data_IF_285481417420
#
_entry.id   IF_285481417420
#
_cell.length_a   1.000
_cell.length_b   1.000
_cell.length_c   1.000
_cell.angle_alpha   90.00
_cell.angle_beta   90.00
_cell.angle_gamma   90.00
#
_symmetry.space_group_name_H-M   'P 1'
#
loop_
_entity.id
_entity.type
_entity.pdbx_description
1 polymer ?
#
# COMPACT_ATOMS: atom_id res chain seq x y z
N UNK A 1 7.16 -15.01 -13.41
CA UNK A 1 7.79 -14.13 -12.42
C UNK A 1 7.21 -12.47 -12.60
N UNK A 2 6.50 -11.86 -11.81
CA UNK A 2 6.06 -10.84 -11.72
C UNK A 2 6.69 -9.65 -12.34
N UNK A 3 6.21 -8.46 -13.07
CA UNK A 3 6.52 -7.70 -14.27
C UNK A 3 7.77 -6.83 -13.48
N UNK A 4 7.73 -6.70 -11.68
CA UNK A 4 8.93 -6.09 -10.86
C UNK A 4 9.95 -6.95 -11.02
N UNK A 5 9.91 -8.15 -11.10
CA UNK A 5 11.43 -9.13 -10.97
C UNK A 5 11.77 -8.75 -12.17
N UNK A 6 11.14 -8.54 -13.29
CA UNK A 6 11.97 -8.52 -14.39
C UNK A 6 12.55 -6.75 -14.86
N UNK A 7 11.80 -5.97 -14.01
CA UNK A 7 13.00 -4.75 -14.12
C UNK A 7 13.19 -4.17 -13.32
N UNK A 8 13.28 -4.59 -11.80
CA UNK A 8 13.57 -4.49 -10.85
C UNK A 8 12.95 -3.24 -9.90
N UNK A 9 13.53 -2.71 -8.77
CA UNK A 9 13.20 -2.00 -7.84
C UNK A 9 12.74 -0.65 -8.81
N UNK A 10 13.35 -0.06 -10.01
CA UNK A 10 13.29 0.83 -10.45
C UNK A 10 12.32 1.41 -11.86
N UNK A 11 12.04 2.90 -12.14
CA UNK A 11 11.76 3.22 -13.10
C UNK A 11 11.96 2.93 -14.59
N UNK A 12 11.58 2.47 -14.92
CA UNK A 12 12.42 2.18 -16.74
C UNK A 12 12.84 2.88 -17.51
N UNK A 13 12.60 4.49 -16.83
CA UNK A 13 12.82 5.87 -17.79
C UNK A 13 14.05 6.32 -16.83
N UNK A 14 13.10 6.90 -15.54
CA UNK A 14 14.91 7.71 -14.94
C UNK A 14 15.67 6.62 -13.77
N UNK A 15 15.11 5.31 -13.85
CA UNK A 15 16.15 4.24 -13.20
C UNK A 15 16.15 4.66 -11.30
N UNK A 16 15.54 5.66 -11.03
CA UNK A 16 15.06 5.63 -9.87
C UNK A 16 14.38 4.91 -9.24
N UNK A 17 14.74 4.54 -7.90
CA UNK A 17 13.62 3.13 -7.04
C UNK A 17 12.14 3.82 -6.96
N UNK A 18 11.53 2.98 -7.03
CA UNK A 18 10.00 3.14 -6.68
C UNK A 18 9.51 3.71 -5.08
N UNK A 19 9.04 4.58 -5.41
CA UNK A 19 8.27 5.40 -4.00
C UNK A 19 6.98 4.13 -3.89
N UNK A 20 7.61 3.40 -2.80
CA UNK A 20 6.17 2.94 -2.82
C UNK A 20 4.83 3.62 -2.24
N UNK A 21 4.88 4.77 -2.29
CA UNK A 21 3.87 5.56 -1.82
C UNK A 21 3.81 6.29 -3.24
N UNK A 22 4.51 6.03 -4.23
CA UNK A 22 3.87 6.34 -5.66
C UNK A 22 2.93 5.25 -6.16
N UNK A 23 1.91 5.33 -6.62
CA UNK A 23 1.35 4.44 -7.44
C UNK A 23 1.63 4.26 -8.88
N UNK A 24 2.14 5.09 -9.37
CA UNK A 24 3.16 4.61 -10.73
C UNK A 24 2.10 5.20 -11.69
N UNK A 25 2.10 5.64 -13.02
CA UNK A 25 1.48 5.62 -14.03
C UNK A 25 1.48 4.43 -15.24
N UNK A 26 0.79 3.65 -15.23
CA UNK A 26 0.54 2.17 -15.96
C UNK A 26 0.47 2.93 -18.38
N UNK A 27 1.31 3.28 -18.70
CA UNK A 27 1.31 3.35 -19.79
C UNK A 27 0.67 1.98 -20.85
N UNK A 28 -0.77 2.64 -21.30
CA UNK A 28 -1.50 1.41 -21.72
C UNK A 28 -1.60 0.64 -22.83
N UNK A 29 -0.38 1.77 -23.86
CA UNK A 29 0.13 1.19 -25.17
C UNK A 29 1.44 0.01 -25.20
N UNK A 30 2.03 -0.36 -24.11
CA UNK A 30 2.71 -1.63 -23.47
C UNK A 30 2.59 -1.83 -22.02
N UNK A 31 1.43 -1.70 -21.55
CA UNK A 31 1.24 -1.95 -20.26
C UNK A 31 2.60 -2.22 -18.83
N UNK A 32 3.16 -1.07 -19.66
CA UNK A 32 4.48 -0.77 -18.46
C UNK A 32 4.00 0.49 -17.42
N UNK A 33 5.07 -0.20 -16.45
CA UNK A 33 4.35 1.21 -15.44
C UNK A 33 5.52 2.12 -15.59
N UNK A 34 5.44 3.34 -15.27
CA UNK A 34 6.23 4.40 -15.28
C UNK A 34 6.15 5.17 -14.14
N UNK A 35 6.94 5.98 -13.17
CA UNK A 35 6.74 6.98 -11.89
C UNK A 35 6.41 8.16 -12.22
N UNK A 36 5.74 8.68 -11.63
CA UNK A 36 4.76 9.96 -11.71
C UNK A 36 5.35 10.75 -12.35
N UNK A 37 6.82 11.32 -11.40
CA UNK A 37 7.34 12.23 -12.18
C UNK A 37 7.86 12.16 -13.51
N UNK A 38 8.21 10.92 -13.91
CA UNK A 38 8.45 10.66 -15.64
C UNK A 38 7.04 10.54 -16.42
N UNK A 39 6.17 10.56 -15.76
CA UNK A 39 4.74 10.33 -16.63
C UNK A 39 4.23 11.78 -17.20
N UNK A 40 4.73 12.67 -15.79
CA UNK A 40 4.26 14.27 -15.77
C UNK A 40 5.24 15.07 -16.43
N UNK A 41 6.50 14.47 -17.12
CA UNK A 41 7.71 14.99 -17.79
C UNK A 41 7.51 14.54 -19.42
N UNK A 42 6.99 13.49 -19.63
CA UNK A 42 6.77 12.61 -21.08
C UNK A 42 5.71 13.56 -21.87
N UNK A 43 5.83 14.03 -22.69
CA UNK A 43 5.42 14.90 -23.62
C UNK A 43 3.90 14.09 -24.56
N UNK A 44 2.99 14.53 -25.03
CA UNK A 44 1.89 13.66 -25.26
C UNK A 44 1.71 12.66 -26.43
N UNK A 45 3.01 12.99 -27.27
CA UNK A 45 3.06 12.23 -29.07
C UNK A 45 3.52 11.28 -28.89
N UNK A 46 4.83 10.34 -27.98
CA UNK A 46 4.42 8.78 -28.30
C UNK A 46 5.04 8.41 -26.84
N UNK A 47 4.81 7.00 -26.91
CA UNK A 47 4.95 6.18 -25.87
C UNK A 47 6.79 6.43 -25.35
N UNK A 48 7.77 6.59 -24.41
CA UNK A 48 8.84 6.50 -24.44
C UNK A 48 9.65 4.74 -24.65
N UNK A 49 8.60 4.24 -24.16
CA UNK A 49 8.86 2.70 -24.47
C UNK A 49 8.37 2.07 -25.36
N UNK A 50 7.57 2.42 -26.12
CA UNK A 50 7.31 0.98 -26.63
C UNK A 50 7.42 2.19 -28.50
N UNK A 51 7.45 3.63 -28.37
CA UNK A 51 7.26 4.85 -29.58
C UNK A 51 6.11 4.53 -30.32
N UNK A 52 5.11 3.92 -29.88
CA UNK A 52 3.60 4.05 -30.21
C UNK A 52 2.92 5.29 -29.97
N UNK A 53 2.06 5.85 -30.89
CA UNK A 53 1.65 7.53 -30.33
C UNK A 53 0.42 7.28 -29.26
N UNK A 54 0.49 8.30 -28.28
CA UNK A 54 -0.39 8.56 -27.08
C UNK A 54 -1.62 8.46 -27.96
N UNK A 55 -2.53 8.06 -26.97
CA UNK A 55 -3.95 7.59 -27.27
C UNK A 55 -4.69 8.96 -26.53
N UNK A 56 -5.35 9.88 -28.07
CA UNK A 56 -6.19 11.08 -27.65
C UNK A 56 -7.59 10.60 -27.37
N UNK A 57 -8.52 9.78 -27.52
CA UNK A 57 -9.70 9.61 -26.73
C UNK A 57 -9.65 8.46 -25.70
N UNK A 58 -10.68 8.44 -24.77
CA UNK A 58 -11.02 7.31 -24.39
C UNK A 58 -11.42 5.88 -24.70
N UNK A 59 -12.27 5.94 -25.79
CA UNK A 59 -12.24 4.73 -26.57
C UNK A 59 -11.46 4.48 -27.06
N UNK A 60 -10.46 4.97 -27.81
CA UNK A 60 -9.14 4.15 -28.24
C UNK A 60 -8.08 3.90 -27.02
N UNK A 61 -7.89 4.75 -25.52
CA UNK A 61 -7.33 4.02 -24.44
C UNK A 61 -8.15 2.73 -24.21
N UNK A 62 -9.21 2.48 -24.24
CA UNK A 62 -10.26 1.48 -23.66
C UNK A 62 -10.17 0.08 -24.56
N UNK A 63 -10.08 0.27 -26.08
CA UNK A 63 -9.80 -0.71 -27.19
C UNK A 63 -8.03 -0.78 -27.32
N UNK A 64 -7.22 -0.16 -27.05
CA UNK A 64 -5.72 -0.71 -26.19
C UNK A 64 -5.90 -1.56 -25.18
N UNK A 65 -6.35 -1.22 -24.20
CA UNK A 65 -6.40 -1.98 -23.04
C UNK A 65 -6.75 -3.50 -23.17
N UNK A 66 -8.11 -3.18 -23.94
CA UNK A 66 -8.91 -4.73 -23.99
C UNK A 66 -8.17 -5.69 -25.12
N UNK A 67 -7.21 -4.95 -25.67
CA UNK A 67 -6.22 -5.94 -26.90
C UNK A 67 -5.35 -6.60 -25.89
N UNK A 68 -4.90 -5.82 -24.65
CA UNK A 68 -4.05 -6.68 -23.76
C UNK A 68 -4.67 -8.02 -23.06
N UNK A 69 -5.70 -7.12 -22.63
CA UNK A 69 -6.91 -8.25 -21.71
C UNK A 69 -6.57 -9.28 -22.24
N UNK A 70 -6.88 -9.08 -23.79
CA UNK A 70 -7.02 -10.66 -24.57
C UNK A 70 -6.09 -11.72 -24.92
N UNK A 71 -4.92 -10.85 -25.09
CA UNK A 71 -3.56 -11.03 -24.48
C UNK A 71 -3.13 -11.77 -23.15
N UNK A 72 -4.42 -12.17 -22.28
CA UNK A 72 -3.84 -11.71 -20.86
C UNK A 72 -2.84 -11.76 -19.86
N UNK A 73 -2.71 -10.13 -20.28
CA UNK A 73 -1.54 -9.31 -19.45
C UNK A 73 -1.78 -9.09 -17.88
N UNK A 74 -1.85 -9.79 -16.82
CA UNK A 74 -2.33 -9.85 -15.41
C UNK A 74 -2.63 -8.39 -15.18
N UNK A 75 -1.13 -7.33 -15.78
CA UNK A 75 -2.02 -5.58 -15.22
C UNK A 75 -2.76 -5.20 -15.96
N UNK A 76 -3.04 -5.58 -17.41
CA UNK A 76 -3.88 -4.73 -18.16
C UNK A 76 -5.33 -5.42 -17.77
N UNK A 77 -5.56 -6.70 -17.21
CA UNK A 77 -6.50 -6.90 -16.73
C UNK A 77 -7.02 -6.37 -15.34
N UNK A 78 -5.75 -6.22 -14.77
CA UNK A 78 -5.85 -5.59 -12.84
C UNK A 78 -6.04 -4.20 -13.53
N UNK A 79 -5.22 -3.32 -14.63
CA UNK A 79 -5.99 -2.23 -14.63
C UNK A 79 -8.09 -1.68 -15.49
N UNK A 80 -8.24 -2.85 -15.89
CA UNK A 80 -9.27 -2.75 -16.51
C UNK A 80 -10.00 -2.89 -15.14
N UNK A 81 -9.98 -3.51 -14.65
CA UNK A 81 -10.59 -3.70 -13.00
C UNK A 81 -10.52 -2.28 -12.22
N UNK A 82 -9.54 -1.41 -12.51
CA UNK A 82 -9.63 -0.52 -11.98
C UNK A 82 -10.55 0.74 -12.19
N UNK A 83 -10.31 0.47 -13.64
CA UNK A 83 -11.10 1.17 -14.57
C UNK A 83 -13.10 1.21 -14.85
N UNK A 84 -13.05 -0.13 -14.37
CA UNK A 84 -14.34 -0.10 -14.16
C UNK A 84 -15.19 0.10 -12.45
N UNK A 85 -13.97 0.31 -11.41
CA UNK A 85 -14.23 0.94 -10.09
C UNK A 85 -14.35 2.22 -10.30
N UNK A 86 -13.30 3.37 -10.81
CA UNK A 86 -13.24 4.75 -10.72
C UNK A 86 -14.54 5.01 -12.33
N UNK A 87 -14.77 4.25 -12.87
CA UNK A 87 -15.07 4.93 -13.93
C UNK A 87 -14.36 5.50 -15.51
N UNK A 88 -13.30 5.15 -15.07
CA UNK A 88 -12.37 5.74 -16.53
C UNK A 88 -12.79 5.16 -17.89
N UNK A 89 -12.40 5.68 -18.83
CA UNK A 89 -12.34 5.80 -20.36
C UNK A 89 -14.03 5.62 -20.66
N UNK A 90 -14.79 6.32 -19.73
CA UNK A 90 -16.24 6.12 -20.07
C UNK A 90 -17.21 5.18 -19.73
N UNK A 91 -16.06 4.12 -18.98
CA UNK A 91 -17.22 2.90 -18.64
C UNK A 91 -17.73 3.01 -17.02
N UNK A 92 -19.32 2.81 -16.96
CA UNK A 92 -19.66 3.06 -16.17
C UNK A 92 -19.16 1.75 -14.65
N UNK A 93 -19.14 3.07 -13.71
CA UNK A 93 -19.01 2.50 -12.25
C UNK A 93 -19.45 1.24 -11.72
N UNK A 94 -18.83 -0.07 -11.40
CA UNK A 94 -19.02 -1.52 -11.45
C UNK A 94 -18.38 -2.03 -10.15
N UNK A 95 -18.47 -1.96 -8.98
CA UNK A 95 -17.74 -2.92 -8.43
C UNK A 95 -17.75 -4.35 -8.80
N UNK A 96 -19.19 -4.66 -8.86
CA UNK A 96 -19.32 -5.83 -9.25
C UNK A 96 -18.54 -6.51 -10.17
N UNK A 97 -18.68 -5.54 -11.81
CA UNK A 97 -17.62 -6.25 -13.05
C UNK A 97 -16.06 -5.91 -12.39
N UNK A 98 -15.75 -4.94 -11.45
CA UNK A 98 -14.20 -4.99 -11.18
C UNK A 98 -14.25 -6.39 -10.53
N UNK A 99 -14.77 -6.48 -9.48
CA UNK A 99 -14.61 -7.79 -8.88
C UNK A 99 -14.17 -9.53 -9.70
N UNK A 100 -15.25 -9.14 -10.71
CA UNK A 100 -15.11 -10.04 -11.74
C UNK A 100 -13.94 -10.04 -12.43
N UNK A 101 -13.38 -9.26 -13.23
CA UNK A 101 -12.14 -8.88 -13.51
C UNK A 101 -10.97 -9.33 -12.85
N UNK A 102 -11.12 -8.49 -11.57
CA UNK A 102 -10.18 -9.22 -11.00
C UNK A 102 -9.62 -10.60 -10.10
N UNK A 103 -10.48 -11.32 -10.31
CA UNK A 103 -10.27 -13.18 -9.69
C UNK A 103 -9.51 -13.29 -10.96
N UNK A 104 -9.97 -13.17 -12.47
CA UNK A 104 -8.73 -13.40 -13.25
C UNK A 104 -7.63 -12.98 -13.50
N UNK A 105 -7.45 -12.00 -12.96
CA UNK A 105 -6.00 -11.19 -12.74
C UNK A 105 -5.53 -12.03 -11.73
N UNK A 106 -5.87 -11.98 -10.26
CA UNK A 106 -5.41 -13.03 -9.21
C UNK A 106 -5.22 -14.51 -9.69
N UNK A 107 -5.54 -15.00 -10.78
CA UNK A 107 -5.57 -16.15 -11.02
C UNK A 107 -4.38 -16.00 -12.13
N UNK A 108 -4.07 -15.29 -12.45
CA UNK A 108 -2.88 -14.74 -13.32
C UNK A 108 -1.40 -14.44 -12.20
N UNK A 109 -1.97 -14.36 -11.20
CA UNK A 109 -0.73 -13.85 -10.32
C UNK A 109 -0.70 -12.20 -9.92
N UNK A 110 -1.88 -11.42 -10.64
CA UNK A 110 -1.55 -9.84 -10.25
C UNK A 110 -1.53 -9.92 -8.87
N UNK A 111 -0.54 -8.86 -8.11
CA UNK A 111 -0.52 -8.13 -6.88
C UNK A 111 -1.43 -7.74 -7.25
N UNK A 112 -1.59 -6.45 -7.79
CA UNK A 112 -2.82 -5.27 -7.37
C UNK A 112 -4.17 -5.90 -7.80
N UNK A 113 -4.33 -6.81 -8.17
CA UNK A 113 -5.60 -7.32 -8.41
C UNK A 113 -6.32 -8.05 -6.55
N UNK A 114 -4.72 -9.06 -6.35
CA UNK A 114 -4.97 -9.11 -5.29
C UNK A 114 -5.39 -8.13 -3.94
N UNK A 115 -4.64 -7.22 -4.24
CA UNK A 115 -4.85 -6.33 -3.43
C UNK A 115 -6.14 -5.60 -3.23
N UNK A 116 -6.76 -5.23 -4.35
CA UNK A 116 -7.98 -4.50 -4.74
C UNK A 116 -8.90 -5.66 -4.38
N UNK A 117 -9.17 -6.49 -4.95
CA UNK A 117 -10.35 -7.63 -4.64
C UNK A 117 -9.88 -8.00 -3.19
N UNK A 118 -9.04 -8.26 -2.13
CA UNK A 118 -9.06 -7.76 -1.17
C UNK A 118 -9.86 -6.91 -0.33
N UNK A 119 -9.93 -6.14 -0.79
CA UNK A 119 -10.36 -4.60 -0.11
C UNK A 119 -11.82 -4.83 -0.67
N UNK A 120 -12.44 -5.09 -1.87
CA UNK A 120 -13.81 -5.42 -1.51
C UNK A 120 -14.43 -6.25 -1.29
N UNK A 121 -13.62 -7.39 -1.18
CA UNK A 121 -14.36 -7.89 0.15
C UNK A 121 -14.09 -7.62 1.74
N UNK A 122 -13.46 -6.56 1.78
CA UNK A 122 -12.92 -6.85 3.58
C UNK A 122 -14.65 -5.55 3.60
N UNK A 123 -14.81 -4.66 2.48
CA UNK A 123 -16.05 -3.85 2.43
C UNK A 123 -17.07 -4.24 2.36
N UNK A 124 -17.35 -5.42 1.32
CA UNK A 124 -18.32 -5.90 0.52
C UNK A 124 -19.06 -5.26 -0.14
N UNK A 125 -18.01 -4.43 -1.16
CA UNK A 125 -18.14 -3.57 -2.07
C UNK A 125 -18.14 -4.32 -3.51
N UNK A 126 -19.82 -4.63 -4.22
CA UNK A 126 -19.95 -5.03 -5.34
C UNK A 126 -19.32 -7.21 -5.15
N UNK A 127 -19.30 -7.25 -3.94
CA UNK A 127 -19.33 -9.01 -3.47
C UNK A 127 -19.55 -9.04 -1.99
N UNK A 128 -20.24 -9.79 -1.54
CA UNK A 128 -20.27 -10.36 -0.16
C UNK A 128 -19.23 -9.89 0.62
N UNK A 129 -19.60 -9.35 1.38
CA UNK A 129 -18.48 -9.14 3.14
C UNK A 129 -17.71 -10.23 3.47
N UNK A 130 -16.29 -10.50 2.91
CA UNK A 130 -15.24 -11.57 3.53
C UNK A 130 -14.36 -11.35 4.10
N UNK A 131 -14.36 -11.15 5.29
CA UNK A 131 -12.88 -11.04 5.48
C UNK A 131 -11.85 -12.06 5.46
N UNK A 132 -12.07 -13.05 5.53
CA UNK A 132 -11.24 -14.54 5.65
C UNK A 132 -10.79 -14.42 4.36
N UNK A 133 -11.56 -14.24 3.01
CA UNK A 133 -11.03 -13.89 1.63
C UNK A 133 -10.01 -12.99 1.89
N UNK A 134 -10.32 -11.79 2.38
CA UNK A 134 -9.55 -10.56 2.43
C UNK A 134 -8.41 -10.70 2.81
N UNK A 135 -8.13 -11.25 3.79
CA UNK A 135 -7.12 -11.93 4.90
C UNK A 135 -5.93 -12.45 3.35
N UNK A 136 -6.82 -13.64 3.34
CA UNK A 136 -5.78 -14.53 2.24
C UNK A 136 -5.34 -13.98 0.95
N UNK A 137 -6.24 -12.74 0.36
CA UNK A 137 -5.47 -11.88 -0.56
C UNK A 137 -4.55 -11.50 -0.13
N UNK A 138 -4.88 -10.46 1.09
CA UNK A 138 -3.62 -9.20 1.63
C UNK A 138 -2.37 -10.37 1.97
N UNK A 139 -2.41 -11.45 2.37
CA UNK A 139 -1.41 -12.50 2.78
C UNK A 139 -0.62 -12.78 1.50
N UNK A 140 -1.42 -12.91 0.17
CA UNK A 140 -0.39 -13.57 -0.97
C UNK A 140 -0.31 -12.32 -1.43
N UNK A 141 -0.35 -10.52 -1.42
CA UNK A 141 0.13 -9.66 -1.95
C UNK A 141 1.34 -9.54 -0.76
N UNK A 142 0.55 -9.37 -0.10
CA UNK A 142 2.52 -9.24 1.47
C UNK A 142 3.12 -9.58 1.08
N UNK A 143 3.16 -10.94 0.78
CA UNK A 143 4.60 -12.34 0.73
C UNK A 143 5.22 -11.83 -0.68
N UNK A 144 4.19 -10.86 -1.27
CA UNK A 144 5.08 -10.48 -2.60
C UNK A 144 5.72 -9.22 -2.93
N UNK A 145 5.57 -8.61 -1.30
CA UNK A 145 6.35 -7.42 -1.20
C UNK A 145 5.37 -6.15 -1.11
N UNK A 146 4.40 -6.67 -1.42
CA UNK A 146 3.59 -4.96 -1.44
C UNK A 146 2.96 -4.18 0.07
N UNK A 147 3.54 -2.97 -0.02
CA UNK A 147 3.16 -2.68 1.38
C UNK A 147 1.74 -2.24 1.50
N UNK A 148 1.13 -2.05 0.88
CA UNK A 148 -0.54 -1.70 1.02
C UNK A 148 -1.10 -3.10 1.55
N UNK A 149 -1.12 -4.06 1.06
CA UNK A 149 -1.41 -5.33 1.53
C UNK A 149 -1.04 -5.69 3.01
N UNK A 150 0.43 -5.34 3.34
CA UNK A 150 1.33 -5.80 4.39
C UNK A 150 0.87 -4.87 5.43
N UNK A 151 0.17 -3.70 5.59
CA UNK A 151 -0.34 -2.95 5.99
C UNK A 151 -1.90 -3.33 6.36
N UNK A 152 -2.52 -3.60 5.62
CA UNK A 152 -4.30 -4.02 5.69
C UNK A 152 -4.39 -5.73 6.15
N UNK A 153 -3.16 -6.26 5.69
CA UNK A 153 -3.06 -7.18 6.57
C UNK A 153 -2.71 -7.09 7.98
N UNK A 154 -1.95 -6.26 8.62
CA UNK A 154 -1.65 -6.01 9.49
C UNK A 154 -3.08 -5.46 10.78
N UNK A 155 -3.64 -4.88 9.94
CA UNK A 155 -5.29 -4.35 11.00
C UNK A 155 -5.81 -5.43 10.58
N UNK A 156 -6.52 -6.84 9.53
CA UNK A 156 -6.72 -8.10 10.42
C UNK A 156 -6.25 -8.61 11.29
N UNK A 157 -4.79 -9.01 11.32
CA UNK A 157 -4.30 -9.56 11.77
C UNK A 157 -4.59 -9.02 13.42
N UNK A 158 -4.53 -7.45 13.66
CA UNK A 158 -5.06 -6.66 15.07
C UNK A 158 -5.94 -7.12 15.22
N UNK A 159 -6.99 -6.81 14.89
CA UNK A 159 -8.71 -7.08 14.96
C UNK A 159 -8.83 -8.76 15.12
N UNK A 160 -7.94 -9.84 15.06
CA UNK A 160 -8.01 -11.24 15.63
C UNK A 160 -6.91 -10.96 16.62
N UNK A 161 -6.31 -10.31 17.49
CA UNK A 161 -5.38 -9.95 18.61
C UNK A 161 -4.07 -10.60 18.08
N UNK A 162 -3.89 -11.19 16.78
CA UNK A 162 -2.47 -11.54 16.46
C UNK A 162 -1.78 -10.20 15.87
N UNK A 163 -0.92 -9.99 17.88
CA UNK A 163 -0.33 -8.40 17.67
C UNK A 163 1.24 -8.90 16.79
N UNK A 164 1.52 -10.23 17.53
CA UNK A 164 3.24 -10.52 16.76
C UNK A 164 3.20 -9.80 15.43
N UNK A 165 2.25 -10.84 14.53
CA UNK A 165 2.16 -10.88 13.11
C UNK A 165 1.79 -10.05 12.21
N UNK A 166 0.83 -8.96 12.86
CA UNK A 166 0.39 -7.50 13.16
C UNK A 166 1.83 -6.71 12.65
N UNK A 167 2.33 -6.67 13.81
CA UNK A 167 3.67 -6.06 14.28
C UNK A 167 4.56 -6.01 13.06
N UNK A 168 5.27 -7.43 13.00
CA UNK A 168 6.08 -7.80 12.02
C UNK A 168 5.42 -7.19 10.53
N UNK A 169 4.32 -7.27 10.12
CA UNK A 169 3.59 -6.66 8.65
C UNK A 169 3.66 -4.77 8.82
N UNK A 170 2.75 -4.49 10.19
CA UNK A 170 3.46 -3.06 9.98
C UNK A 170 4.93 -2.63 9.56
N UNK A 171 5.93 -3.33 10.17
CA UNK A 171 7.34 -2.84 10.25
C UNK A 171 8.12 -3.18 9.30
N UNK A 172 7.97 -4.19 8.08
CA UNK A 172 7.94 -4.86 6.45
C UNK A 172 7.40 -3.81 5.81
N UNK A 173 6.30 -2.71 5.78
CA UNK A 173 5.68 -1.93 5.08
C UNK A 173 6.48 -0.16 5.25
N UNK A 174 6.63 0.02 6.88
CA UNK A 174 7.31 0.76 7.26
C UNK A 174 9.05 1.05 6.97
N UNK A 175 9.53 0.12 6.62
CA UNK A 175 10.80 -0.47 6.23
C UNK A 175 10.85 0.23 4.53
N UNK A 176 9.79 -0.64 3.51
CA UNK A 176 9.48 0.28 2.99
C UNK A 176 9.48 1.75 2.46
N UNK A 177 9.03 2.60 3.70
CA UNK A 177 8.98 3.92 3.62
C UNK A 177 6.97 4.06 3.63
N UNK A 178 6.66 2.90 3.06
CA UNK A 178 5.24 2.67 3.32
C UNK A 178 4.36 3.98 4.82
N UNK A 179 3.88 5.28 4.12
CA UNK A 179 3.25 6.25 5.18
C UNK A 179 2.30 5.31 5.86
N UNK A 180 1.17 5.06 5.32
CA UNK A 180 0.35 4.12 6.76
C UNK A 180 0.87 3.23 7.81
N UNK A 181 1.81 2.21 7.18
CA UNK A 181 2.63 1.51 7.65
C UNK A 181 3.79 2.04 8.90
N UNK A 182 4.30 3.33 8.52
CA UNK A 182 5.11 4.06 9.36
C UNK A 182 4.14 4.51 10.67
N UNK A 183 2.62 4.84 10.01
CA UNK A 183 2.17 5.74 11.81
C UNK A 183 1.34 4.75 12.11
N UNK A 184 1.13 3.43 11.52
CA UNK A 184 0.71 2.46 12.27
C UNK A 184 1.47 1.33 12.98
N UNK A 185 2.82 1.28 12.58
CA UNK A 185 3.55 1.31 13.44
C UNK A 185 3.83 2.22 14.95
N UNK A 186 4.64 3.47 14.73
CA UNK A 186 4.30 4.35 15.64
C UNK A 186 3.32 3.70 16.18
N UNK A 187 1.82 4.16 16.12
CA UNK A 187 0.95 3.40 17.06
C UNK A 187 0.89 2.38 18.36
N UNK A 188 1.55 1.57 17.28
CA UNK A 188 2.30 0.26 18.29
C UNK A 188 3.47 0.69 19.20
N UNK A 189 4.19 1.63 18.67
CA UNK A 189 4.87 1.56 19.75
C UNK A 189 4.73 2.38 20.93
N UNK A 190 3.72 3.47 20.34
CA UNK A 190 3.04 4.51 21.74
C UNK A 190 1.82 3.61 22.73
N UNK A 191 1.40 2.67 21.82
CA UNK A 191 0.71 1.86 23.00
C UNK A 191 1.52 0.56 24.17
N UNK A 192 2.33 0.37 24.03
CA UNK A 192 3.02 -0.78 24.86
C UNK A 192 2.86 -2.42 23.97
N UNK A 193 2.13 -2.04 23.48
CA UNK A 193 1.45 -4.02 22.65
C UNK A 193 2.73 -4.56 22.65
N UNK A 194 3.86 -4.68 23.15
CA UNK A 194 5.32 -5.21 22.46
C UNK A 194 5.00 -6.37 23.00
N UNK A 195 5.36 -7.77 21.82
CA UNK A 195 5.06 -8.66 21.12
C UNK A 195 6.65 -9.54 21.75
N UNK A 196 6.86 -10.75 21.92
CA UNK A 196 8.48 -11.29 21.65
C UNK A 196 9.17 -10.96 20.64
N UNK A 197 8.67 -10.49 19.46
CA UNK A 197 9.63 -10.41 18.33
C UNK A 197 10.21 -8.80 18.65
N UNK A 198 9.65 -8.19 19.20
CA UNK A 198 10.29 -6.63 19.68
C UNK A 198 11.26 -6.63 20.94
N UNK A 199 11.22 -7.56 21.45
CA UNK A 199 12.45 -8.12 22.48
C UNK A 199 13.38 -8.57 21.70
N UNK A 200 12.99 -9.54 20.93
CA UNK A 200 14.49 -10.44 20.12
C UNK A 200 15.21 -8.81 19.23
N UNK A 201 14.26 -8.33 18.43
CA UNK A 201 14.79 -7.50 17.69
C UNK A 201 15.73 -6.18 18.20
N UNK A 202 14.98 -5.81 19.74
CA UNK A 202 15.46 -4.58 19.86
C UNK A 202 16.25 -4.55 21.74
N UNK A 203 16.35 -5.72 22.12
CA UNK A 203 16.61 -6.02 23.61
C UNK A 203 16.07 -5.59 24.90
N UNK A 204 14.88 -4.84 24.15
CA UNK A 204 14.09 -3.95 25.28
C UNK A 204 12.88 -4.25 25.18
N UNK A 205 12.26 -4.82 25.65
CA UNK A 205 10.95 -4.96 25.62
C UNK A 205 10.27 -4.88 27.18
N UNK A 206 9.52 -3.53 27.13
CA UNK A 206 8.05 -3.65 28.45
C UNK A 206 7.59 -2.31 28.32
N UNK A 207 8.22 -1.29 27.60
CA UNK A 207 6.88 -0.08 27.70
C UNK A 207 7.01 0.93 26.33
N UNK A 208 6.42 1.63 26.75
CA UNK A 208 5.63 2.15 25.87
C UNK A 208 6.96 3.04 25.06
N UNK A 209 7.65 3.14 23.78
CA UNK A 209 8.69 3.55 23.19
C UNK A 209 8.14 4.95 22.35
N UNK A 210 8.00 5.69 23.11
CA UNK A 210 7.51 7.07 22.73
C UNK A 210 8.86 8.14 21.61
N UNK A 211 9.96 7.32 21.51
CA UNK A 211 10.68 8.20 20.76
C UNK A 211 10.64 7.32 19.54
N UNK A 212 10.49 5.84 19.26
CA UNK A 212 10.55 5.42 18.44
C UNK A 212 8.91 5.63 17.25
N UNK A 213 8.04 5.86 18.33
CA UNK A 213 6.64 6.54 18.05
C UNK A 213 6.88 8.22 17.28
N UNK A 214 7.48 8.17 17.67
CA UNK A 214 8.17 9.93 16.94
C UNK A 214 8.59 9.95 15.71
N UNK A 215 9.76 9.17 16.10
CA UNK A 215 10.17 9.24 14.84
C UNK A 215 9.87 8.84 13.35
N UNK A 216 8.65 7.80 13.70
CA UNK A 216 7.75 7.18 12.31
C UNK A 216 6.52 8.19 12.48
N UNK A 217 6.19 9.00 13.33
CA UNK A 217 4.79 9.80 13.17
C UNK A 217 5.50 11.38 12.90
N UNK A 218 6.34 11.87 12.76
CA UNK A 218 7.44 12.67 12.15
C UNK A 218 7.56 11.82 10.73
N UNK A 219 8.46 11.16 10.30
CA UNK A 219 8.19 10.90 8.99
C UNK A 219 6.73 10.34 8.11
N UNK A 220 5.52 9.36 8.75
CA UNK A 220 4.72 9.42 8.43
C UNK A 220 3.82 11.28 8.12
N UNK A 221 3.85 12.26 8.91
CA UNK A 221 4.04 13.50 9.09
C UNK A 221 4.58 14.35 7.68
N UNK A 222 5.36 14.17 7.42
CA UNK A 222 6.73 14.52 6.48
C UNK A 222 6.04 14.28 5.10
N UNK A 223 5.66 13.17 4.96
CA UNK A 223 4.70 12.67 3.53
C UNK A 223 3.17 13.22 3.87
N UNK A 224 2.84 14.01 4.59
CA UNK A 224 1.75 14.70 4.16
C UNK A 224 0.28 13.70 5.29
N UNK A 225 0.71 12.92 6.36
CA UNK A 225 -0.43 12.01 6.77
C UNK A 225 -1.49 13.12 8.08
N UNK A 226 -2.01 13.17 7.75
CA UNK A 226 -2.73 14.18 8.73
C UNK A 226 -3.13 13.62 10.00
N UNK A 227 -3.21 11.92 10.29
CA UNK A 227 -3.24 11.73 11.26
C UNK A 227 -1.84 11.27 12.00
N UNK A 228 -0.95 11.37 11.32
CA UNK A 228 0.42 11.34 12.37
C UNK A 228 0.50 12.94 12.89
N UNK A 229 0.44 13.74 11.71
CA UNK A 229 0.27 15.19 12.74
C UNK A 229 -0.47 15.39 13.36
N UNK A 230 -1.57 15.14 13.98
CA UNK A 230 -2.36 14.74 14.89
C UNK A 230 -2.11 14.08 16.37
N UNK A 231 -1.26 13.13 15.81
CA UNK A 231 -0.81 12.16 16.91
C UNK A 231 0.19 12.90 17.54
N UNK A 232 1.32 13.71 16.90
CA UNK A 232 2.33 14.16 17.75
C UNK A 232 2.03 15.03 18.94
N UNK A 233 1.74 15.90 19.00
CA UNK A 233 1.21 16.60 20.05
C UNK A 233 0.62 15.63 21.41
N UNK A 234 -0.04 14.93 21.24
CA UNK A 234 -0.86 13.59 22.11
C UNK A 234 0.44 13.09 22.85
N UNK A 235 1.22 12.74 21.94
CA UNK A 235 2.57 11.95 22.13
C UNK A 235 3.50 12.32 23.33
N UNK A 236 3.50 13.84 22.37
CA UNK A 236 3.85 15.02 23.48
C UNK A 236 4.35 15.22 25.14
N UNK A 237 2.54 15.26 25.14
CA UNK A 237 1.75 15.23 26.39
C UNK A 237 2.11 13.87 27.01
N UNK A 238 1.91 13.08 26.50
CA UNK A 238 2.16 11.57 27.49
C UNK A 238 3.37 11.69 27.84
N UNK A 239 5.04 12.02 26.92
CA UNK A 239 6.22 11.97 27.28
C UNK A 239 6.36 12.93 28.59
N UNK A 240 5.71 14.06 28.37
CA UNK A 240 5.59 15.04 29.42
C UNK A 240 5.41 14.71 30.95
N UNK A 241 4.47 13.74 30.80
CA UNK A 241 3.27 13.30 32.22
C UNK A 241 4.81 11.81 32.45
N UNK A 242 4.97 11.35 31.74
CA UNK A 242 5.99 10.15 31.83
C UNK A 242 7.31 10.73 32.43
N UNK A 243 8.08 11.93 32.16
CA UNK A 243 8.95 12.60 33.00
C UNK A 243 8.43 13.27 34.36
N UNK A 244 7.15 13.30 34.11
CA UNK A 244 7.32 14.01 36.09
C UNK A 244 6.93 12.98 36.95
N UNK A 245 6.33 11.73 36.96
CA UNK A 245 6.09 10.70 37.74
C UNK A 245 7.63 10.23 38.25
N UNK A 246 8.50 10.68 37.72
CA UNK A 246 9.98 9.57 37.99
C UNK A 246 10.74 10.90 38.78
N UNK A 247 10.19 11.78 39.25
CA UNK A 247 10.56 12.92 40.26
C UNK A 247 10.38 12.01 41.23
N UNK A 248 11.15 12.04 42.31
CA UNK A 248 10.85 11.30 43.82
C UNK A 248 10.53 12.68 44.44
N UNK A 249 9.26 12.23 44.92
CA UNK A 249 9.02 13.38 46.53
C UNK A 249 9.93 14.32 46.60
N UNK A 250 11.12 14.83 47.04
CA UNK A 250 11.81 15.78 47.61
C UNK A 250 10.86 16.89 48.29
N UNK A 251 9.63 16.55 49.20
CA UNK A 251 9.50 16.97 50.47
C UNK A 251 9.16 16.39 51.61
N UNK A 252 10.66 15.79 52.25
CA UNK A 252 10.38 15.48 53.82
C UNK A 252 11.33 15.57 54.15
#
# INVERSE_FOLDING_TARGET
EPLWARFGSRCPICLEDWDVNDTGVIRICCCRMVCKSCADKIGLDACPLCRLPCVKSNAEHLARLRRHVENEVPEAIAHLGIAYREGYYGLVKSDKKAAKIWKRAVELGSVDAMKYLGDLYQRGSGVKLDKKKAKRLYRAAADRGDAFSQTSLAVLLDAEEEFEEAFWYYALAALQGYTDGEFRLGCRYMSGTCTEVTRYMSGACTEVDLGRARCLFERAAAKGHEAATKALPDLDARARYASRSFLPDTTR
#
